data_IF_407466096461
#
_entry.id   IF_407466096461
#
_cell.length_a   1.000
_cell.length_b   1.000
_cell.length_c   1.000
_cell.angle_alpha   90.00
_cell.angle_beta   90.00
_cell.angle_gamma   90.00
#
_symmetry.space_group_name_H-M   'P 1'
#
loop_
_entity.id
_entity.type
_entity.pdbx_description
1 polymer ?
#
# COMPACT_ATOMS: atom_id res chain seq x y z
N UNK A 1 -7.87 -20.13 -20.37
CA UNK A 1 -6.94 -20.19 -18.89
C UNK A 1 -7.06 -21.04 -18.46
N UNK A 2 -6.55 -22.85 -18.67
CA UNK A 2 -6.62 -23.48 -17.42
C UNK A 2 -5.40 -23.77 -16.67
N UNK A 3 -5.77 -23.66 -15.05
CA UNK A 3 -4.42 -23.93 -14.10
C UNK A 3 -4.12 -25.54 -14.25
N UNK A 4 -5.20 -26.64 -14.91
CA UNK A 4 -4.97 -27.88 -15.46
C UNK A 4 -3.56 -28.03 -16.13
N UNK A 5 -2.73 -26.93 -17.17
CA UNK A 5 -1.46 -26.94 -17.83
C UNK A 5 -0.52 -26.36 -17.14
N UNK A 6 -0.78 -26.30 -15.63
CA UNK A 6 -0.04 -26.19 -15.20
C UNK A 6 0.73 -27.06 -13.66
N UNK A 7 1.59 -27.40 -13.14
CA UNK A 7 1.72 -27.95 -12.16
C UNK A 7 2.04 -27.40 -10.87
N UNK A 8 1.25 -27.72 -9.33
CA UNK A 8 1.38 -26.56 -8.20
C UNK A 8 2.66 -26.24 -7.99
N UNK A 9 3.62 -26.84 -8.69
CA UNK A 9 5.51 -26.31 -8.22
C UNK A 9 5.84 -25.48 -9.23
N UNK A 10 4.71 -25.26 -10.57
CA UNK A 10 4.94 -23.76 -10.98
C UNK A 10 4.64 -22.51 -10.19
N UNK A 11 4.14 -22.64 -9.38
CA UNK A 11 3.69 -22.03 -8.33
C UNK A 11 4.24 -21.85 -7.25
N UNK A 12 5.09 -20.22 -7.15
CA UNK A 12 5.71 -20.00 -5.70
C UNK A 12 5.16 -19.07 -4.80
N UNK A 13 5.16 -19.51 -3.47
CA UNK A 13 4.32 -18.89 -2.57
C UNK A 13 5.05 -17.23 -2.44
N UNK A 14 4.53 -16.47 -3.06
CA UNK A 14 5.04 -14.94 -2.82
C UNK A 14 4.37 -14.36 -1.32
N UNK A 15 3.63 -14.38 -1.05
CA UNK A 15 2.75 -13.58 -0.08
C UNK A 15 1.25 -14.12 0.70
N UNK A 16 0.84 -13.78 1.67
CA UNK A 16 -0.58 -13.73 2.39
C UNK A 16 -1.29 -12.59 2.83
N UNK A 17 -2.42 -12.05 3.06
CA UNK A 17 -3.34 -11.35 3.41
C UNK A 17 -4.30 -12.11 4.27
N UNK A 18 -4.89 -11.36 4.51
CA UNK A 18 -6.41 -11.40 5.59
C UNK A 18 -6.79 -12.91 4.63
N UNK A 19 -7.26 -12.91 3.93
CA UNK A 19 -8.25 -13.74 2.98
C UNK A 19 -7.75 -14.43 2.03
N UNK A 20 -6.33 -13.99 1.63
CA UNK A 20 -5.82 -14.82 0.10
C UNK A 20 -4.07 -15.08 0.52
N UNK A 21 -3.74 -15.87 -0.16
CA UNK A 21 -2.60 -16.62 -0.48
C UNK A 21 -2.21 -16.15 -1.75
N UNK A 22 -1.04 -15.69 -2.29
CA UNK A 22 -1.00 -14.97 -3.63
C UNK A 22 0.90 -15.93 -3.99
N UNK A 23 0.60 -16.34 -5.13
CA UNK A 23 1.77 -17.28 -6.17
C UNK A 23 2.13 -16.62 -7.00
N UNK A 24 3.44 -16.63 -7.37
CA UNK A 24 4.05 -16.40 -8.58
C UNK A 24 4.11 -17.48 -9.44
N UNK A 25 4.04 -16.97 -10.57
CA UNK A 25 4.12 -18.32 -11.59
C UNK A 25 5.82 -18.19 -11.62
N UNK A 26 6.17 -19.48 -11.92
CA UNK A 26 7.81 -19.79 -11.51
C UNK A 26 8.02 -20.94 -12.62
N UNK A 27 6.90 -21.45 -13.48
CA UNK A 27 7.09 -22.36 -14.24
C UNK A 27 7.79 -22.48 -15.75
N UNK A 28 7.85 -23.14 -16.68
CA UNK A 28 8.42 -22.72 -17.86
C UNK A 28 7.83 -21.69 -18.73
N UNK A 29 8.37 -21.40 -19.42
CA UNK A 29 7.62 -20.07 -19.93
C UNK A 29 6.37 -20.19 -20.85
N UNK A 30 5.08 -19.24 -20.25
CA UNK A 30 3.65 -19.50 -20.79
C UNK A 30 3.15 -18.26 -21.00
N UNK A 31 3.11 -18.13 -22.01
CA UNK A 31 2.55 -16.45 -22.22
C UNK A 31 1.25 -16.39 -21.39
N UNK A 32 0.08 -17.59 -21.17
CA UNK A 32 -0.89 -16.97 -20.44
C UNK A 32 -0.68 -16.68 -18.72
N UNK A 33 0.43 -17.44 -18.57
CA UNK A 33 0.94 -17.26 -16.63
C UNK A 33 2.34 -16.13 -16.50
N UNK A 34 2.70 -15.79 -17.67
CA UNK A 34 4.44 -15.40 -17.52
C UNK A 34 3.88 -13.95 -16.94
N UNK A 35 4.59 -13.54 -15.77
CA UNK A 35 4.48 -11.80 -15.20
C UNK A 35 2.80 -12.27 -14.76
N UNK A 36 2.30 -12.96 -14.40
CA UNK A 36 0.89 -13.45 -13.72
C UNK A 36 1.46 -13.90 -12.06
N UNK A 37 0.27 -13.38 -11.22
CA UNK A 37 0.36 -14.51 -9.34
C UNK A 37 -1.09 -14.66 -9.48
N UNK A 38 -0.94 -15.98 -9.00
CA UNK A 38 -1.89 -16.81 -8.48
C UNK A 38 -2.97 -16.36 -7.08
N UNK A 39 -3.64 -15.64 -7.45
CA UNK A 39 -4.77 -15.56 -5.84
C UNK A 39 -5.45 -16.50 -5.36
N UNK A 40 -5.37 -17.10 -4.59
CA UNK A 40 -6.03 -18.41 -4.09
C UNK A 40 -6.55 -17.86 -2.60
N UNK A 41 -8.29 -18.07 -2.35
CA UNK A 41 -9.20 -17.73 -1.11
C UNK A 41 -8.30 -18.79 -0.07
N UNK A 42 -8.22 -18.39 1.44
CA UNK A 42 -8.01 -18.96 2.27
C UNK A 42 -8.91 -19.72 3.29
N UNK A 43 -8.82 -20.71 3.95
CA UNK A 43 -10.10 -21.44 4.92
C UNK A 43 -9.25 -21.62 6.02
N UNK A 44 -10.17 -20.95 6.98
CA UNK A 44 -9.45 -21.53 8.22
C UNK A 44 -9.21 -23.02 8.96
N UNK A 45 -8.63 -23.09 9.24
CA UNK A 45 -8.38 -24.98 9.97
C UNK A 45 -9.46 -25.22 10.88
N UNK A 46 -9.73 -24.57 11.58
CA UNK A 46 -10.54 -24.87 13.03
C UNK A 46 -11.99 -24.23 13.27
N UNK A 47 -12.63 -24.33 12.03
CA UNK A 47 -14.37 -24.00 11.68
C UNK A 47 -15.21 -25.11 11.26
N UNK A 48 -16.01 -25.56 12.19
CA UNK A 48 -17.00 -26.17 11.98
C UNK A 48 -18.06 -26.34 10.68
N UNK A 49 -17.67 -26.99 9.60
CA UNK A 49 -18.70 -26.86 8.53
C UNK A 49 -19.83 -26.84 8.60
N UNK A 50 -20.53 -26.25 9.75
CA UNK A 50 -21.87 -25.70 9.71
C UNK A 50 -22.24 -24.66 10.33
N UNK A 51 -21.30 -23.91 10.28
CA UNK A 51 -21.43 -22.09 10.65
C UNK A 51 -21.31 -21.51 9.70
N UNK A 52 -20.89 -21.87 8.36
CA UNK A 52 -20.66 -21.12 7.46
C UNK A 52 -22.00 -20.52 6.54
N UNK A 53 -22.54 -19.53 6.51
CA UNK A 53 -23.46 -18.84 5.93
C UNK A 53 -22.55 -18.62 4.73
N UNK A 54 -22.62 -19.02 3.08
CA UNK A 54 -22.41 -19.10 1.99
C UNK A 54 -22.52 -17.79 2.05
N UNK A 55 -21.70 -16.78 1.65
CA UNK A 55 -21.36 -15.22 1.93
C UNK A 55 -20.75 -15.58 0.20
N UNK A 56 -21.67 -15.49 -0.83
CA UNK A 56 -21.52 -15.84 -1.92
C UNK A 56 -20.21 -15.06 -2.98
N UNK A 57 -19.77 -14.09 -2.03
CA UNK A 57 -18.52 -13.41 -2.26
C UNK A 57 -18.00 -12.65 -1.16
N UNK A 58 -16.41 -12.69 -1.69
CA UNK A 58 -15.47 -11.73 -0.46
C UNK A 58 -16.12 -10.48 -0.54
N UNK A 59 -16.31 -9.63 1.29
CA UNK A 59 -17.01 -8.33 1.35
C UNK A 59 -15.39 -7.82 0.49
N UNK A 60 -14.19 -8.00 0.82
CA UNK A 60 -13.28 -6.90 0.28
C UNK A 60 -13.33 -6.97 -1.15
N UNK A 61 -13.60 -8.05 -1.83
CA UNK A 61 -13.69 -7.87 -3.41
C UNK A 61 -14.85 -7.45 -3.91
N UNK A 62 -15.86 -7.42 -3.06
CA UNK A 62 -17.42 -6.86 -3.74
C UNK A 62 -17.10 -5.36 -3.43
N UNK A 63 -16.37 -5.05 -2.06
CA UNK A 63 -15.97 -3.32 -1.95
C UNK A 63 -14.94 -3.15 -2.87
N UNK A 64 -13.73 -3.89 -3.27
CA UNK A 64 -13.24 -3.18 -4.68
C UNK A 64 -14.14 -3.44 -5.45
N UNK A 65 -15.23 -4.39 -6.45
CA UNK A 65 -15.46 -3.62 -7.06
C UNK A 65 -16.59 -2.78 -7.20
N UNK A 66 -17.32 -2.87 -6.63
CA UNK A 66 -18.21 -1.49 -6.15
C UNK A 66 -18.32 -0.14 -5.81
N UNK A 67 -17.24 -0.15 -5.12
CA UNK A 67 -16.43 1.33 -4.86
C UNK A 67 -14.68 1.44 -5.15
N UNK A 68 -13.76 1.10 -4.78
CA UNK A 68 -12.84 1.07 -5.46
C UNK A 68 -12.70 1.33 -6.76
N UNK A 69 -12.87 0.62 -7.69
CA UNK A 69 -13.07 0.86 -8.91
C UNK A 69 -13.73 2.04 -9.51
N UNK A 70 -14.44 2.80 -8.98
CA UNK A 70 -15.31 4.09 -9.53
C UNK A 70 -14.83 5.06 -8.80
N UNK A 71 -13.52 4.87 -7.78
CA UNK A 71 -12.93 5.96 -7.68
C UNK A 71 -11.42 6.22 -8.09
N UNK A 72 -10.70 5.19 -7.99
CA UNK A 72 -9.49 5.15 -8.39
C UNK A 72 -9.06 4.83 -10.06
N UNK A 73 -8.72 5.67 -10.55
CA UNK A 73 -8.53 5.36 -11.84
C UNK A 73 -8.00 3.86 -12.09
N UNK A 74 -8.03 3.07 -13.10
CA UNK A 74 -8.26 1.58 -13.49
C UNK A 74 -7.00 1.37 -13.72
N UNK A 75 -5.77 2.66 -14.42
CA UNK A 75 -4.58 2.00 -14.48
C UNK A 75 -3.62 2.03 -13.30
N UNK A 76 -4.20 2.53 -12.48
CA UNK A 76 -3.64 2.26 -11.15
C UNK A 76 -3.75 0.85 -10.14
N UNK A 77 -4.87 0.45 -10.65
CA UNK A 77 -5.40 -0.53 -10.24
C UNK A 77 -5.19 -2.15 -10.60
N UNK A 78 -4.95 -3.14 -9.74
CA UNK A 78 -4.81 -4.43 -10.18
C UNK A 78 -6.19 -5.21 -10.52
N UNK A 79 -5.87 -5.86 -11.75
CA UNK A 79 -7.87 -6.22 -11.91
C UNK A 79 -7.39 -7.62 -12.37
N UNK A 80 -7.91 -8.58 -11.22
CA UNK A 80 -7.74 -10.12 -10.82
C UNK A 80 -8.84 -10.17 -11.56
N UNK A 81 -8.66 -11.41 -12.44
CA UNK A 81 -9.43 -12.22 -13.90
C UNK A 81 -9.88 -13.60 -13.10
N UNK A 82 -10.78 -14.23 -12.67
CA UNK A 82 -11.21 -15.08 -11.90
C UNK A 82 -11.32 -15.96 -12.95
N UNK A 83 -10.66 -17.19 -11.74
CA UNK A 83 -10.10 -18.27 -12.77
C UNK A 83 -11.33 -19.72 -12.48
N UNK A 84 -11.25 -20.53 -13.45
CA UNK A 84 -12.22 -22.15 -13.11
C UNK A 84 -11.28 -22.74 -12.03
N UNK A 85 -11.77 -23.27 -11.47
CA UNK A 85 -11.01 -23.58 -10.07
C UNK A 85 -10.25 -24.97 -10.86
N UNK A 86 -9.56 -25.56 -10.58
CA UNK A 86 -8.47 -26.93 -10.77
C UNK A 86 -9.26 -28.40 -10.09
N UNK A 87 -9.09 -29.56 -10.27
CA UNK A 87 -9.33 -30.52 -9.07
C UNK A 87 -8.95 -30.16 -8.27
N UNK A 88 -9.58 -30.45 -6.55
CA UNK A 88 -9.09 -30.32 -5.60
C UNK A 88 -7.51 -30.79 -4.87
N UNK A 89 -7.25 -32.48 -5.48
CA UNK A 89 -5.63 -32.61 -5.76
C UNK A 89 -4.80 -31.57 -5.81
N UNK A 90 -4.82 -30.55 -7.05
CA UNK A 90 -3.99 -30.10 -7.46
C UNK A 90 -3.87 -28.73 -6.37
N UNK A 91 -4.94 -28.05 -5.79
CA UNK A 91 -5.06 -27.64 -4.73
C UNK A 91 -4.49 -27.56 -3.66
N UNK A 92 -4.78 -28.96 -3.17
CA UNK A 92 -4.10 -29.38 -1.72
C UNK A 92 -2.39 -29.68 -1.72
N UNK A 93 -1.90 -30.02 -3.35
CA UNK A 93 -0.44 -30.20 -3.62
C UNK A 93 -0.20 -28.81 -3.47
N UNK A 94 -0.75 -27.65 -3.97
CA UNK A 94 -0.05 -25.94 -3.97
C UNK A 94 -0.50 -25.79 -2.58
N UNK A 95 -1.00 -26.42 -1.79
CA UNK A 95 -0.84 -26.02 -0.25
C UNK A 95 -0.03 -26.49 0.24
N UNK A 96 0.43 -28.05 0.14
CA UNK A 96 1.50 -28.79 0.77
C UNK A 96 2.80 -28.09 0.19
N UNK A 97 3.05 -27.48 -0.87
CA UNK A 97 4.16 -27.15 -1.67
C UNK A 97 4.98 -25.85 -1.14
N UNK A 98 3.31 -25.12 -0.48
CA UNK A 98 3.66 -23.44 -0.19
C UNK A 98 3.66 -23.65 1.27
N UNK A 99 3.39 -24.70 2.06
CA UNK A 99 3.02 -24.75 3.76
C UNK A 99 4.42 -24.36 4.38
N UNK A 100 5.64 -24.81 3.47
CA UNK A 100 7.02 -24.89 4.51
C UNK A 100 7.50 -23.32 4.03
N UNK A 101 6.72 -22.45 3.04
CA UNK A 101 7.38 -21.05 3.00
C UNK A 101 6.24 -20.00 3.21
N UNK A 102 5.61 -20.41 4.12
CA UNK A 102 4.48 -19.83 4.55
C UNK A 102 5.11 -19.34 6.04
N UNK A 103 4.54 -17.71 6.36
CA UNK A 103 5.21 -17.74 8.42
C UNK A 103 3.98 -18.75 9.03
N UNK A 104 4.76 -18.84 10.11
CA UNK A 104 4.23 -20.18 11.46
C UNK A 104 3.37 -20.12 11.76
N UNK A 105 2.70 -18.55 12.58
CA UNK A 105 1.68 -18.19 12.72
C UNK A 105 0.07 -18.42 11.87
N UNK A 106 0.94 -18.55 10.39
CA UNK A 106 -0.66 -18.20 9.57
C UNK A 106 -0.69 -19.86 9.34
N UNK A 107 0.12 -20.70 9.03
CA UNK A 107 0.13 -22.51 8.76
C UNK A 107 -0.68 -22.98 9.86
N UNK A 108 -0.45 -22.20 11.18
CA UNK A 108 -1.47 -22.39 12.21
C UNK A 108 -2.88 -22.13 12.39
N UNK A 109 -3.27 -21.04 11.31
CA UNK A 109 -4.49 -20.47 11.39
C UNK A 109 -5.95 -20.92 10.41
N UNK A 110 -4.79 -20.67 9.14
CA UNK A 110 -5.18 -20.96 8.04
C UNK A 110 -4.70 -21.83 6.55
N UNK A 111 -5.91 -22.11 5.69
CA UNK A 111 -4.82 -23.14 4.34
C UNK A 111 -6.03 -22.88 3.18
N UNK A 112 -5.03 -22.66 2.25
CA UNK A 112 -5.83 -23.25 0.86
C UNK A 112 -7.07 -23.54 0.70
N UNK A 113 -8.53 -22.71 0.32
CA UNK A 113 -9.79 -23.38 0.64
C UNK A 113 -9.73 -24.40 -0.77
N UNK A 114 -9.92 -25.58 -0.66
CA UNK A 114 -10.11 -26.40 -1.66
C UNK A 114 -11.57 -26.91 -1.31
N UNK A 115 -12.75 -26.47 -0.65
CA UNK A 115 -13.84 -26.93 -0.65
C UNK A 115 -15.09 -26.15 -1.23
N UNK A 116 -14.39 -24.92 -1.58
CA UNK A 116 -15.06 -23.47 -2.15
C UNK A 116 -14.14 -22.41 -2.54
N UNK A 117 -12.86 -23.35 -3.84
CA UNK A 117 -12.03 -22.04 -4.07
C UNK A 117 -12.71 -21.28 -4.99
N UNK A 118 -11.96 -20.28 -4.59
CA UNK A 118 -11.99 -18.91 -5.66
C UNK A 118 -10.70 -18.65 -5.73
N UNK A 119 -10.58 -18.72 -6.92
CA UNK A 119 -8.81 -17.94 -7.64
C UNK A 119 -9.29 -16.92 -8.60
N UNK A 120 -8.09 -16.00 -8.66
CA UNK A 120 -8.22 -15.35 -9.69
C UNK A 120 -6.07 -14.99 -9.89
N UNK A 121 -6.20 -15.11 -11.61
CA UNK A 121 -4.64 -14.68 -11.86
C UNK A 121 -4.82 -12.94 -11.93
N UNK A 122 -3.81 -12.34 -11.37
CA UNK A 122 -3.40 -11.01 -11.62
C UNK A 122 -2.00 -10.56 -12.20
N UNK A 123 -1.68 -9.81 -12.30
CA UNK A 123 -0.17 -9.18 -12.55
C UNK A 123 0.45 -9.09 -11.68
N UNK A 124 1.32 -10.02 -11.42
CA UNK A 124 2.67 -9.71 -10.36
C UNK A 124 3.46 -8.41 -10.83
N UNK A 125 2.98 -8.01 -9.61
CA UNK A 125 3.67 -6.37 -9.70
C UNK A 125 5.34 -6.50 -9.20
N UNK A 126 5.51 -7.26 -8.49
CA UNK A 126 7.54 -7.63 -8.21
C UNK A 126 8.53 -8.85 -8.64
N UNK A 127 7.73 -9.39 -9.81
CA UNK A 127 8.59 -10.50 -10.29
C UNK A 127 8.73 -9.77 -11.86
N UNK A 128 9.35 -10.40 -12.88
CA UNK A 128 9.34 -10.35 -14.24
C UNK A 128 11.01 -9.69 -14.17
N UNK A 129 11.48 -9.27 -15.18
CA UNK A 129 12.53 -8.29 -15.46
C UNK A 129 12.44 -7.18 -15.13
N UNK A 130 13.62 -6.35 -14.12
CA UNK A 130 13.09 -5.03 -14.12
C UNK A 130 13.57 -5.10 -12.41
N UNK A 131 13.19 -3.73 -11.87
CA UNK A 131 13.15 -3.52 -10.26
C UNK A 131 11.65 -2.69 -9.66
N UNK A 132 10.98 -3.52 -8.69
CA UNK A 132 9.82 -2.84 -8.38
C UNK A 132 10.05 -2.34 -6.79
N UNK A 133 9.40 -1.48 -6.86
CA UNK A 133 9.39 -0.81 -5.27
C UNK A 133 7.89 -0.61 -5.01
N UNK A 134 7.90 -1.39 -3.60
CA UNK A 134 6.87 -0.70 -2.98
C UNK A 134 6.97 0.49 -2.19
N UNK A 135 6.10 1.49 -1.75
CA UNK A 135 6.34 2.67 -0.90
C UNK A 135 5.01 3.07 -0.22
N UNK A 136 4.92 3.07 1.18
CA UNK A 136 3.82 3.82 2.12
C UNK A 136 3.93 5.16 1.84
N UNK A 137 3.20 6.20 0.69
CA UNK A 137 3.36 7.54 0.89
C UNK A 137 3.22 7.88 2.35
N UNK A 138 1.66 7.61 2.87
CA UNK A 138 1.02 8.26 4.34
C UNK A 138 0.57 9.40 3.46
N UNK A 139 -0.06 10.73 4.38
CA UNK A 139 -0.74 11.56 4.05
C UNK A 139 0.09 12.69 3.56
N UNK A 140 -0.47 12.78 2.07
CA UNK A 140 -0.10 13.73 0.85
C UNK A 140 -0.70 15.34 1.15
N UNK A 141 -0.96 15.80 2.33
CA UNK A 141 -1.86 16.81 2.80
C UNK A 141 -1.95 17.56 4.11
N UNK A 142 -2.04 18.59 4.33
CA UNK A 142 -2.01 19.07 5.48
C UNK A 142 -3.69 19.24 5.87
N UNK A 143 -4.27 19.55 7.24
CA UNK A 143 -5.68 19.52 7.27
C UNK A 143 -6.02 20.65 6.95
N UNK A 144 -7.52 21.28 7.03
CA UNK A 144 -8.25 22.42 6.72
C UNK A 144 -8.31 23.48 8.26
N UNK A 145 -8.02 24.16 8.14
CA UNK A 145 -7.51 25.01 9.42
C UNK A 145 -9.35 25.47 10.06
N UNK A 146 -9.78 25.11 9.16
CA UNK A 146 -11.49 25.23 9.15
C UNK A 146 -12.05 24.79 10.96
N UNK A 147 -12.06 23.44 10.93
CA UNK A 147 -12.25 22.68 11.54
C UNK A 147 -11.37 22.04 12.87
N UNK A 148 -10.37 22.99 12.75
CA UNK A 148 -9.14 22.86 13.87
C UNK A 148 -9.40 23.26 15.06
N UNK A 149 -9.80 22.86 16.59
CA UNK A 149 -9.75 23.65 17.27
C UNK A 149 -8.36 24.94 17.35
N UNK A 150 -8.67 25.85 18.47
CA UNK A 150 -7.58 27.25 18.55
C UNK A 150 -6.37 26.30 18.98
N UNK A 151 -6.58 25.27 20.25
CA UNK A 151 -5.15 24.77 20.68
C UNK A 151 -4.24 24.01 19.31
N UNK A 152 -4.89 23.19 18.81
CA UNK A 152 -4.15 21.93 18.11
C UNK A 152 -3.87 22.73 16.43
N UNK A 153 -4.79 23.95 15.78
CA UNK A 153 -4.48 24.45 14.57
C UNK A 153 -3.10 25.11 14.52
N UNK A 154 -2.34 25.51 15.55
CA UNK A 154 -0.87 26.33 14.62
C UNK A 154 -0.15 25.11 14.27
N UNK A 155 0.05 23.68 14.32
CA UNK A 155 0.75 22.61 14.88
C UNK A 155 0.49 21.90 13.87
N UNK A 156 -1.32 21.14 13.27
CA UNK A 156 -1.52 20.43 12.60
C UNK A 156 -1.36 21.22 11.49
N UNK A 157 -1.68 22.70 10.99
CA UNK A 157 -1.24 23.19 9.95
C UNK A 157 -0.10 23.63 9.83
N UNK A 158 1.10 23.53 10.40
CA UNK A 158 2.18 23.10 9.98
C UNK A 158 3.45 21.86 9.91
N UNK A 159 2.96 21.10 10.51
CA UNK A 159 4.03 20.03 10.62
C UNK A 159 2.62 18.78 10.69
N UNK A 160 3.06 17.73 9.23
CA UNK A 160 2.47 17.00 8.73
C UNK A 160 2.30 15.55 9.83
N UNK A 161 1.24 15.00 9.42
CA UNK A 161 0.51 13.50 10.68
C UNK A 161 1.33 12.72 10.66
N UNK A 162 2.62 12.27 9.79
CA UNK A 162 3.39 11.94 9.69
C UNK A 162 4.65 12.06 10.27
N UNK A 163 5.26 13.46 10.37
CA UNK A 163 6.38 14.07 11.20
C UNK A 163 6.04 14.23 12.37
N UNK A 164 4.88 14.36 12.98
CA UNK A 164 4.42 14.69 14.48
C UNK A 164 4.50 13.06 14.89
N UNK A 165 4.27 12.25 14.34
CA UNK A 165 3.65 10.58 14.37
C UNK A 165 4.73 10.30 15.02
N UNK A 166 6.22 10.28 13.79
CA UNK A 166 7.35 9.94 13.84
C UNK A 166 8.36 10.70 15.13
N UNK A 167 7.89 11.95 15.53
CA UNK A 167 8.82 12.28 16.65
C UNK A 167 8.25 12.05 18.03
N UNK A 168 6.59 11.34 18.05
CA UNK A 168 6.13 10.48 19.43
C UNK A 168 6.95 9.35 18.94
N UNK A 169 6.98 8.43 18.42
CA UNK A 169 7.82 7.17 17.93
C UNK A 169 9.11 7.14 18.75
N UNK A 170 9.70 8.54 17.76
CA UNK A 170 10.86 8.24 18.03
C UNK A 170 11.71 8.42 19.88
N UNK A 171 10.64 9.24 20.49
CA UNK A 171 10.43 9.52 22.06
C UNK A 171 10.12 8.36 22.58
N UNK A 172 9.42 7.40 22.10
CA UNK A 172 8.90 5.86 22.41
C UNK A 172 10.09 4.71 22.15
N UNK A 173 11.23 5.23 21.90
CA UNK A 173 12.45 4.60 21.18
C UNK A 173 12.52 3.52 20.07
N UNK A 174 11.30 3.78 19.04
CA UNK A 174 11.34 3.03 18.30
C UNK A 174 12.04 3.70 17.01
N UNK A 175 12.96 2.97 16.14
CA UNK A 175 13.61 3.20 14.77
C UNK A 175 12.66 3.49 14.06
N UNK A 176 12.52 4.68 13.16
CA UNK A 176 11.85 5.65 12.73
C UNK A 176 12.24 6.35 11.67
N UNK A 177 11.91 7.06 10.42
CA UNK A 177 12.49 7.85 9.41
C UNK A 177 12.08 9.06 9.59
N UNK A 178 13.00 10.33 10.35
CA UNK A 178 13.11 11.14 11.04
C UNK A 178 12.93 12.13 9.71
N UNK A 179 14.05 11.98 8.60
CA UNK A 179 14.55 12.92 7.47
C UNK A 179 13.33 12.90 6.90
N UNK A 180 11.81 11.56 6.70
CA UNK A 180 10.90 11.61 5.54
C UNK A 180 10.21 12.69 5.91
N UNK A 181 9.63 13.60 4.76
CA UNK A 181 8.42 14.00 5.00
C UNK A 181 7.36 13.39 3.46
N UNK A 182 5.99 12.91 3.60
CA UNK A 182 5.17 12.72 2.87
C UNK A 182 5.07 14.25 2.14
N UNK A 183 4.83 15.49 2.20
CA UNK A 183 4.57 16.76 1.76
C UNK A 183 5.73 16.95 0.59
N UNK A 184 6.82 16.71 0.74
CA UNK A 184 7.67 16.23 -0.13
C UNK A 184 7.74 15.14 -1.31
N UNK A 185 7.68 14.21 -1.01
CA UNK A 185 6.83 13.47 -1.61
C UNK A 185 6.09 13.48 -3.31
N UNK A 186 4.98 13.94 -2.19
CA UNK A 186 3.77 14.74 -2.92
C UNK A 186 3.97 15.79 -3.79
N UNK A 187 4.58 16.45 -3.22
CA UNK A 187 4.95 18.44 -4.20
C UNK A 187 4.89 18.68 -5.20
N UNK A 188 5.36 17.22 -6.31
CA UNK A 188 5.23 17.70 -7.58
C UNK A 188 6.93 18.29 -8.15
N UNK A 189 7.35 18.65 -6.90
CA UNK A 189 8.88 19.63 -7.28
C UNK A 189 9.54 18.45 -7.00
N UNK A 190 10.43 18.21 -8.38
CA UNK A 190 11.45 17.10 -8.70
C UNK A 190 12.77 16.64 -7.41
N UNK A 191 13.15 17.76 -6.96
CA UNK A 191 14.00 17.91 -6.15
C UNK A 191 13.42 18.14 -4.63
N UNK A 192 12.52 18.19 -4.11
CA UNK A 192 11.63 18.02 -3.02
C UNK A 192 11.30 16.14 -2.75
N UNK A 193 10.92 15.80 -4.18
CA UNK A 193 10.44 14.40 -4.10
C UNK A 193 11.87 13.50 -3.94
N UNK A 194 12.86 14.05 -4.71
CA UNK A 194 13.89 12.99 -4.51
C UNK A 194 14.88 13.21 -2.74
N UNK A 195 14.35 14.53 -2.34
CA UNK A 195 15.25 14.28 -0.96
C UNK A 195 14.23 13.23 0.27
N UNK A 196 13.19 13.20 -0.21
CA UNK A 196 11.64 12.31 0.34
C UNK A 196 12.56 10.90 -0.21
N UNK A 197 12.93 10.76 -1.49
CA UNK A 197 12.77 9.88 -1.61
C UNK A 197 14.35 9.04 -0.86
N UNK A 198 15.18 9.43 -1.23
CA UNK A 198 16.76 9.66 -0.58
C UNK A 198 16.33 9.84 1.23
N UNK A 199 15.83 9.55 1.66
CA UNK A 199 15.79 10.11 2.88
C UNK A 199 14.45 8.86 3.34
N UNK A 200 13.87 7.75 2.68
CA UNK A 200 12.75 6.57 2.53
C UNK A 200 14.34 5.22 2.28
N UNK A 201 14.95 5.72 1.48
CA UNK A 201 16.43 4.98 0.97
C UNK A 201 17.25 4.80 2.46
N UNK A 202 17.19 5.99 2.15
CA UNK A 202 18.67 5.84 4.07
C UNK A 202 18.06 5.51 4.71
N UNK A 203 16.66 5.32 5.66
CA UNK A 203 16.09 4.63 6.81
C UNK A 203 15.78 3.40 6.17
N UNK A 204 15.75 2.34 4.87
CA UNK A 204 15.67 1.24 4.57
C UNK A 204 17.03 0.78 4.87
N UNK A 205 18.10 1.65 4.87
CA UNK A 205 19.40 1.18 4.87
C UNK A 205 20.17 0.96 6.61
N UNK A 206 19.87 2.33 7.26
CA UNK A 206 19.92 2.24 8.37
C UNK A 206 19.15 1.09 9.23
N UNK A 207 17.86 1.17 9.00
CA UNK A 207 16.96 0.02 9.69
C UNK A 207 17.40 -1.50 9.10
N UNK A 208 18.58 -1.93 8.58
CA UNK A 208 18.84 -3.29 7.88
C UNK A 208 17.60 -3.73 7.35
N UNK A 209 16.01 -2.94 6.30
CA UNK A 209 15.66 -3.46 5.70
C UNK A 209 13.64 -3.32 6.57
N UNK A 210 13.89 -3.20 7.77
CA UNK A 210 12.77 -3.69 8.61
C UNK A 210 12.40 -1.87 9.05
N UNK A 211 12.09 -0.87 8.74
CA UNK A 211 11.26 -0.02 7.96
C UNK A 211 10.45 -0.57 6.88
N UNK A 212 8.85 -0.35 7.74
CA UNK A 212 8.03 -0.65 6.60
C UNK A 212 6.90 0.78 5.12
N UNK A 213 7.96 1.62 5.14
CA UNK A 213 7.97 2.75 4.25
C UNK A 213 8.71 2.26 2.92
N UNK A 214 9.55 1.53 3.15
CA UNK A 214 10.11 1.20 1.67
C UNK A 214 10.64 -0.46 1.33
N UNK A 215 10.37 -1.25 0.21
CA UNK A 215 10.48 -2.17 -0.05
C UNK A 215 11.02 -2.38 -0.97
N UNK A 216 12.45 -2.65 -1.69
CA UNK A 216 12.78 -3.18 -3.19
C UNK A 216 12.90 -4.37 -3.46
N UNK A 217 12.54 -4.84 -4.76
CA UNK A 217 12.40 -6.28 -5.52
C UNK A 217 13.31 -6.43 -6.48
N UNK A 218 14.07 -7.35 -7.04
CA UNK A 218 14.45 -7.29 -8.33
C UNK A 218 14.66 -9.14 -8.77
N UNK A 219 14.23 -9.00 -9.45
CA UNK A 219 12.92 -10.57 -10.47
C UNK A 219 12.42 -11.07 -9.39
N UNK A 220 11.41 -10.61 -8.52
CA UNK A 220 10.15 -10.87 -7.27
C UNK A 220 11.47 -11.32 -6.22
N UNK A 221 12.45 -11.34 -5.93
CA UNK A 221 13.16 -11.57 -4.66
C UNK A 221 13.29 -10.00 -3.75
N UNK A 222 12.73 -10.52 -2.90
CA UNK A 222 12.84 -8.90 -1.70
C UNK A 222 14.21 -8.85 -1.45
N UNK A 223 14.86 -7.62 -1.60
CA UNK A 223 16.32 -7.31 -1.14
C UNK A 223 16.26 -6.70 0.40
N UNK A 224 16.98 -7.06 1.04
CA UNK A 224 17.94 -6.69 1.85
C UNK A 224 19.15 -5.80 1.99
N UNK A 225 19.60 -5.08 2.73
CA UNK A 225 20.18 -3.77 2.87
C UNK A 225 21.84 -4.44 2.53
N UNK A 226 22.13 -5.71 3.65
CA UNK A 226 23.22 -6.10 4.09
C UNK A 226 23.54 -7.14 3.64
N UNK A 227 22.62 -7.93 2.74
CA UNK A 227 22.76 -9.09 2.25
C UNK A 227 23.50 -9.23 1.39
N UNK A 228 24.10 -10.33 0.56
CA UNK A 228 25.24 -10.76 -0.13
C UNK A 228 24.55 -11.50 -0.92
N UNK A 229 24.69 -11.46 -2.41
CA UNK A 229 24.18 -12.30 -3.57
C UNK A 229 25.54 -12.88 -4.02
N UNK A 230 25.29 -14.12 -4.51
CA UNK A 230 26.69 -14.95 -5.01
C UNK A 230 26.53 -13.85 -6.39
N UNK A 231 27.50 -13.90 -7.12
CA UNK A 231 27.95 -13.82 -8.56
C UNK A 231 28.69 -14.47 -9.17
N UNK A 232 28.28 -15.06 -10.61
CA UNK A 232 29.09 -16.04 -11.11
C UNK A 232 29.84 -14.98 -12.46
N UNK A 233 31.34 -15.12 -12.15
CA UNK A 233 31.64 -14.19 -13.17
C UNK A 233 32.43 -15.69 -13.90
N UNK A 234 31.96 -15.81 -14.76
CA UNK A 234 32.38 -17.13 -16.10
C UNK A 234 33.60 -17.64 -16.14
N UNK A 235 33.56 -18.76 -14.64
CA UNK A 235 34.15 -19.67 -14.77
C UNK A 235 35.19 -20.32 -14.08
N UNK A 236 35.73 -19.67 -13.02
CA UNK A 236 36.15 -20.16 -11.61
C UNK A 236 36.11 -19.79 -10.17
N UNK A 237 36.00 -18.20 -10.22
CA UNK A 237 35.95 -18.11 -8.70
C UNK A 237 34.01 -17.47 -8.51
N UNK A 238 33.39 -17.73 -7.04
CA UNK A 238 31.82 -16.85 -6.80
C UNK A 238 32.67 -15.55 -6.28
N UNK A 239 32.27 -14.66 -6.59
CA UNK A 239 32.37 -13.03 -6.17
C UNK A 239 30.64 -13.07 -4.98
N UNK A 240 30.92 -12.10 -4.05
CA UNK A 240 29.93 -11.70 -3.35
C UNK A 240 29.56 -10.35 -3.87
N UNK A 241 28.33 -9.59 -4.24
CA UNK A 241 28.39 -8.42 -3.99
C UNK A 241 26.68 -8.30 -2.98
N UNK A 242 26.74 -6.73 -2.75
CA UNK A 242 25.56 -6.26 -1.98
C UNK A 242 24.31 -6.71 -2.81
N UNK A 243 23.21 -7.09 -2.11
CA UNK A 243 22.25 -6.94 -2.73
C UNK A 243 21.67 -5.77 -3.33
N UNK A 244 21.82 -4.37 -2.86
CA UNK A 244 21.86 -3.39 -3.44
C UNK A 244 22.21 -2.85 -5.03
N UNK A 245 23.23 -3.85 -4.82
CA UNK A 245 24.27 -3.58 -6.45
C UNK A 245 23.41 -4.40 -7.71
N UNK A 246 22.04 -5.12 -7.39
CA UNK A 246 21.07 -5.63 -8.39
C UNK A 246 20.78 -4.60 -8.64
N UNK A 247 20.19 -3.74 -8.30
CA UNK A 247 19.36 -2.73 -8.96
C UNK A 247 20.01 -1.76 -9.77
N UNK A 248 21.79 -1.26 -9.50
CA UNK A 248 22.18 -0.56 -10.40
C UNK A 248 22.29 -1.65 -11.70
N UNK A 249 23.07 -3.27 -11.65
CA UNK A 249 23.05 -3.86 -12.45
C UNK A 249 21.55 -3.74 -13.36
N UNK A 250 20.72 -3.47 -13.29
CA UNK A 250 19.32 -3.74 -13.51
C UNK A 250 19.02 -2.73 -14.47
N UNK A 251 19.43 -1.60 -13.75
CA UNK A 251 18.34 0.02 -14.15
C UNK A 251 19.72 0.85 -14.75
N UNK A 252 20.94 0.94 -14.14
CA UNK A 252 22.46 1.32 -14.63
C UNK A 252 23.69 0.92 -13.94
N UNK A 253 24.17 -0.22 -14.80
CA UNK A 253 25.30 -1.06 -14.28
C UNK A 253 26.44 0.51 -13.77
N UNK A 254 26.98 1.83 -14.21
CA UNK A 254 27.62 2.60 -14.26
C UNK A 254 27.30 3.65 -12.82
N UNK A 255 26.14 2.96 -12.49
CA UNK A 255 25.60 4.21 -11.50
C UNK A 255 25.64 3.27 -9.83
N UNK A 256 25.96 4.44 -8.84
CA UNK A 256 25.69 4.14 -7.56
C UNK A 256 24.27 3.12 -7.42
N UNK A 257 23.46 2.24 -6.53
CA UNK A 257 22.34 1.72 -6.59
C UNK A 257 21.32 2.68 -5.78
N UNK A 258 22.19 3.99 -5.07
CA UNK A 258 20.44 4.41 -4.77
C UNK A 258 20.34 5.65 -5.76
N UNK A 259 21.40 6.20 -6.25
CA UNK A 259 20.93 6.97 -7.06
C UNK A 259 20.49 6.45 -8.65
N UNK A 260 20.67 5.41 -9.10
CA UNK A 260 20.07 4.43 -10.21
C UNK A 260 18.57 4.66 -9.71
N UNK A 261 18.32 4.06 -8.87
CA UNK A 261 16.92 4.09 -8.11
C UNK A 261 15.67 5.07 -7.99
N UNK A 262 16.80 6.00 -7.06
CA UNK A 262 16.03 7.59 -6.91
C UNK A 262 15.60 8.17 -8.33
N UNK A 263 16.53 7.85 -9.02
CA UNK A 263 16.54 9.00 -10.57
C UNK A 263 15.08 8.18 -11.39
N UNK A 264 14.93 6.82 -11.21
CA UNK A 264 14.18 5.80 -12.09
C UNK A 264 12.71 6.03 -11.48
N UNK A 265 12.73 5.86 -9.62
CA UNK A 265 11.28 6.72 -9.17
C UNK A 265 10.85 7.65 -9.14
N UNK A 266 11.80 9.04 -8.90
CA UNK A 266 11.14 9.88 -9.74
C UNK A 266 10.78 10.25 -10.46
N UNK A 267 11.49 9.98 -11.67
CA UNK A 267 10.65 9.89 -13.36
C UNK A 267 9.52 9.35 -13.41
N UNK A 268 9.36 8.21 -12.85
CA UNK A 268 8.25 7.08 -13.17
C UNK A 268 7.17 7.97 -12.13
N UNK A 269 7.19 8.57 -11.26
CA UNK A 269 6.07 8.85 -10.03
C UNK A 269 5.63 10.27 -10.76
N UNK A 270 6.81 11.41 -10.97
CA UNK A 270 6.28 12.59 -11.67
C UNK A 270 5.76 11.98 -13.36
N UNK A 271 5.68 11.13 -13.64
CA UNK A 271 5.17 10.57 -15.10
C UNK A 271 3.62 9.89 -14.89
N UNK A 272 3.48 9.55 -14.36
CA UNK A 272 2.33 8.74 -13.70
C UNK A 272 1.30 9.90 -13.32
N UNK A 273 1.39 10.59 -12.07
CA UNK A 273 0.69 11.52 -11.42
C UNK A 273 0.10 10.98 -10.06
N UNK A 274 0.46 9.72 -9.69
CA UNK A 274 -0.26 8.93 -8.87
C UNK A 274 -0.57 9.49 -7.39
N UNK A 275 0.42 10.07 -7.52
CA UNK A 275 0.62 10.67 -5.92
C UNK A 275 -0.53 11.82 -6.00
N UNK A 276 -0.64 13.06 -6.88
CA UNK A 276 -1.63 13.67 -6.90
C UNK A 276 -2.70 13.45 -6.92
N UNK A 277 -3.59 12.37 -7.83
CA UNK A 277 -4.98 11.56 -7.70
C UNK A 277 -4.94 11.65 -5.96
N UNK A 278 -3.83 10.30 -5.24
CA UNK A 278 -4.01 10.30 -3.69
C UNK A 278 -3.92 10.84 -2.94
N UNK A 279 -3.12 12.15 -2.76
CA UNK A 279 -3.55 13.68 -2.63
C UNK A 279 -4.79 13.91 -2.41
N UNK A 280 -5.36 14.34 -3.38
CA UNK A 280 -6.59 14.39 -3.70
C UNK A 280 -7.98 13.90 -3.20
N UNK A 281 -7.64 12.56 -3.20
CA UNK A 281 -8.11 11.93 -3.13
C UNK A 281 -8.45 12.01 -1.35
N UNK A 282 -7.14 11.69 -0.62
CA UNK A 282 -6.96 11.95 0.45
C UNK A 282 -7.52 13.01 1.46
N UNK A 283 -7.44 13.72 0.83
CA UNK A 283 -7.83 15.49 1.25
C UNK A 283 -9.43 15.68 0.89
N UNK A 284 -9.80 15.37 -0.01
CA UNK A 284 -11.11 16.07 -0.23
C UNK A 284 -12.39 14.64 0.21
N UNK A 285 -11.76 13.19 0.98
CA UNK A 285 -12.40 12.22 1.69
C UNK A 285 -12.16 12.40 3.30
N UNK A 286 -11.05 13.28 3.68
CA UNK A 286 -10.77 13.88 4.52
C UNK A 286 -10.93 15.64 4.97
N UNK A 287 -12.04 16.44 4.54
CA UNK A 287 -12.41 18.08 4.67
C UNK A 287 -12.57 18.02 6.17
N UNK A 288 -13.18 17.48 7.20
CA UNK A 288 -13.16 17.94 7.99
C UNK A 288 -12.28 17.66 8.92
N UNK A 289 -11.00 16.88 8.80
CA UNK A 289 -10.32 16.29 9.92
C UNK A 289 -10.90 15.30 10.80
N UNK A 290 -10.34 14.99 11.74
CA UNK A 290 -10.97 14.14 12.64
C UNK A 290 -11.91 14.68 13.88
N UNK A 291 -10.88 15.66 14.02
CA UNK A 291 -10.97 16.92 14.53
C UNK A 291 -13.01 17.44 14.61
N UNK A 292 -13.02 17.55 13.38
CA UNK A 292 -14.01 18.26 12.70
C UNK A 292 -15.32 17.13 12.44
N UNK A 293 -15.13 15.85 12.45
CA UNK A 293 -15.43 14.98 12.63
C UNK A 293 -16.45 14.64 14.03
N UNK A 294 -15.17 14.34 14.47
CA UNK A 294 -15.94 14.44 16.38
C UNK A 294 -16.49 15.30 16.93
N UNK A 295 -16.96 16.29 15.82
CA UNK A 295 -17.80 18.09 16.52
C UNK A 295 -19.43 17.35 16.00
N UNK A 296 -19.07 16.50 14.82
CA UNK A 296 -20.94 16.30 14.47
C UNK A 296 -20.92 14.87 14.41
N UNK A 297 -20.10 14.26 14.97
CA UNK A 297 -20.59 12.80 15.00
C UNK A 297 -19.69 11.91 16.43
N UNK A 298 -20.85 11.26 17.28
CA UNK A 298 -20.32 10.45 18.54
C UNK A 298 -19.08 9.33 17.93
N UNK A 299 -17.66 9.54 18.07
CA UNK A 299 -16.95 8.53 17.48
C UNK A 299 -16.62 7.48 18.37
N UNK A 300 -17.12 7.46 19.53
CA UNK A 300 -17.30 6.04 20.77
C UNK A 300 -18.48 5.19 20.19
N UNK A 301 -19.79 5.55 19.47
CA UNK A 301 -20.77 5.08 19.02
C UNK A 301 -21.23 4.99 17.66
N UNK A 302 -20.34 5.03 16.40
CA UNK A 302 -20.82 5.53 15.33
C UNK A 302 -21.50 4.92 14.80
N UNK A 303 -22.23 4.05 14.98
CA UNK A 303 -23.39 3.27 13.95
C UNK A 303 -23.16 1.30 13.82
N UNK A 304 -23.54 1.13 13.12
CA UNK A 304 -23.11 -0.46 12.51
C UNK A 304 -21.98 -0.07 11.39
N UNK A 305 -21.40 -1.15 11.65
CA UNK A 305 -20.37 -1.08 9.86
C UNK A 305 -20.89 -1.06 8.66
N UNK A 306 -20.49 -0.29 8.05
CA UNK A 306 -21.36 -0.11 6.51
C UNK A 306 -21.23 -1.30 5.85
N UNK A 307 -22.21 -1.45 5.32
CA UNK A 307 -22.91 -2.86 4.12
C UNK A 307 -22.71 -2.29 2.80
N UNK A 308 -22.23 -2.92 1.64
CA UNK A 308 -22.23 -2.65 0.66
C UNK A 308 -23.52 -1.85 0.18
N UNK A 309 -24.34 -1.29 0.40
CA UNK A 309 -25.81 -0.76 0.26
C UNK A 309 -25.20 0.49 0.31
N UNK A 310 -24.50 0.66 1.97
CA UNK A 310 -24.46 1.87 2.49
C UNK A 310 -23.18 2.70 1.59
N UNK A 311 -22.41 1.83 0.92
CA UNK A 311 -21.33 2.20 0.28
C UNK A 311 -22.40 2.85 -1.28
N UNK A 312 -22.31 1.85 -1.82
CA UNK A 312 -23.22 2.48 -3.47
C UNK A 312 -24.33 3.50 -3.21
N UNK A 313 -25.11 3.46 -1.67
CA UNK A 313 -25.56 5.03 -1.33
C UNK A 313 -24.44 5.74 -1.67
N UNK A 314 -23.73 5.65 -0.60
CA UNK A 314 -22.62 7.42 -0.58
C UNK A 314 -22.11 7.61 -1.75
N UNK A 315 -21.69 6.38 -3.23
CA UNK A 315 -20.86 7.04 -3.97
C UNK A 315 -22.31 7.71 -4.86
N UNK A 316 -23.38 7.54 -4.86
CA UNK A 316 -24.51 8.48 -5.51
C UNK A 316 -24.66 9.75 -5.07
N UNK A 317 -24.57 9.65 -3.05
CA UNK A 317 -24.17 10.78 -2.67
C UNK A 317 -23.61 11.87 -3.43
N UNK A 318 -22.69 11.63 -3.21
CA UNK A 318 -21.17 11.92 -3.29
C UNK A 318 -20.64 12.44 -4.89
N UNK A 319 -21.00 11.81 -5.64
CA UNK A 319 -21.41 12.28 -7.34
C UNK A 319 -22.66 13.33 -7.26
N UNK A 320 -23.53 13.45 -6.84
CA UNK A 320 -24.69 14.04 -6.66
C UNK A 320 -24.24 15.86 -6.69
N UNK A 321 -23.26 16.65 -6.38
CA UNK A 321 -22.82 18.02 -6.30
C UNK A 321 -23.57 18.60 -5.25
N UNK A 322 -24.13 18.05 -4.32
CA UNK A 322 -24.75 18.18 -3.02
C UNK A 322 -23.72 18.21 -2.22
N UNK A 323 -23.48 19.37 -1.15
CA UNK A 323 -23.04 19.40 -0.24
C UNK A 323 -23.46 18.25 1.26
N UNK A 324 -23.13 17.20 1.11
CA UNK A 324 -24.00 16.24 2.35
C UNK A 324 -23.69 16.43 3.63
N UNK A 325 -24.77 16.92 4.16
CA UNK A 325 -24.78 17.30 5.65
C UNK A 325 -24.66 16.12 6.60
N UNK A 326 -24.65 14.92 6.28
CA UNK A 326 -25.11 13.89 7.57
C UNK A 326 -23.49 13.30 8.17
N UNK A 327 -23.69 13.24 9.32
CA UNK A 327 -22.52 12.46 10.09
C UNK A 327 -22.09 11.06 9.53
N UNK A 328 -23.27 10.32 8.67
CA UNK A 328 -22.83 9.34 8.78
C UNK A 328 -22.23 9.22 6.90
N UNK A 329 -22.41 10.48 6.57
CA UNK A 329 -21.76 10.22 4.88
C UNK A 329 -20.01 11.00 5.57
N UNK A 330 -20.10 12.01 6.19
CA UNK A 330 -18.41 12.49 6.86
C UNK A 330 -17.49 11.28 7.29
N UNK A 331 -18.06 10.28 7.87
CA UNK A 331 -17.61 8.95 8.64
C UNK A 331 -16.93 8.24 7.72
N UNK A 332 -18.49 7.96 6.53
CA UNK A 332 -17.86 7.14 5.19
C UNK A 332 -16.38 7.66 4.25
N UNK A 333 -16.57 9.29 4.03
CA UNK A 333 -15.71 9.89 3.55
C UNK A 333 -14.34 9.37 4.18
N UNK A 334 -14.26 9.66 5.52
CA UNK A 334 -13.23 9.57 6.70
C UNK A 334 -12.74 8.15 6.69
N UNK A 335 -13.11 7.00 6.39
CA UNK A 335 -12.85 5.56 6.55
C UNK A 335 -12.56 5.74 4.78
N UNK A 336 -12.57 5.84 4.10
CA UNK A 336 -12.29 5.99 2.39
C UNK A 336 -11.03 6.89 2.89
N UNK A 337 -11.23 7.77 3.10
CA UNK A 337 -9.51 8.76 3.03
C UNK A 337 -8.88 7.85 4.08
N UNK A 338 -8.78 7.21 4.98
CA UNK A 338 -7.84 6.53 5.86
C UNK A 338 -7.62 5.39 5.01
N UNK A 339 -8.05 4.60 3.98
CA UNK A 339 -7.70 3.54 3.23
C UNK A 339 -6.67 3.97 2.52
N UNK A 340 -7.02 5.36 1.93
CA UNK A 340 -5.86 5.78 1.32
C UNK A 340 -4.87 6.60 1.51
N UNK A 341 -4.89 6.84 3.21
CA UNK A 341 -3.76 7.39 3.68
C UNK A 341 -2.79 6.09 4.36
N UNK A 342 -3.03 4.80 4.18
CA UNK A 342 -2.38 3.86 4.99
C UNK A 342 -2.36 2.86 3.59
N UNK A 343 -2.42 2.85 2.23
CA UNK A 343 -2.39 2.02 0.69
C UNK A 343 -0.77 2.03 0.86
N UNK A 344 -0.58 1.52 0.45
CA UNK A 344 0.67 1.41 -0.99
C UNK A 344 0.93 1.72 -2.15
N UNK A 345 1.67 2.08 -2.52
CA UNK A 345 2.06 2.23 -4.19
C UNK A 345 3.10 0.89 -4.44
N UNK A 346 3.00 0.26 -5.86
CA UNK A 346 4.37 -0.24 -6.00
C UNK A 346 4.34 -0.03 -7.41
N UNK A 347 5.87 0.67 -7.71
CA UNK A 347 6.36 0.62 -8.81
C UNK A 347 7.01 0.40 -10.11
N UNK A 348 6.76 -0.36 -10.92
CA UNK A 348 7.29 -1.40 -11.62
C UNK A 348 8.86 -0.68 -12.58
N UNK A 349 9.94 -0.70 -12.17
CA UNK A 349 10.93 0.03 -13.59
C UNK A 349 11.42 -1.11 -14.28
N UNK A 350 10.80 -1.39 -15.58
CA UNK A 350 11.76 -2.42 -16.28
C UNK A 350 13.07 -1.86 -16.96
N UNK A 351 14.06 -3.04 -16.95
CA UNK A 351 15.14 -2.76 -17.33
C UNK A 351 15.33 -1.53 -18.68
N UNK A 352 16.84 -0.94 -19.02
CA UNK A 352 16.80 0.65 -20.05
C UNK A 352 16.88 -0.56 -21.42
N UNK A 353 17.00 -1.99 -21.46
CA UNK A 353 17.03 -2.36 -22.84
C UNK A 353 15.43 -3.12 -23.27
N UNK A 354 14.06 -3.11 -22.01
CA UNK A 354 12.94 -3.35 -22.12
C UNK A 354 12.45 -2.00 -23.23
N UNK A 355 11.35 -2.33 -24.13
CA UNK A 355 10.28 -1.22 -24.88
C UNK A 355 8.71 -0.79 -24.07
N UNK A 356 9.08 -1.40 -22.58
CA UNK A 356 8.19 -1.43 -21.49
C UNK A 356 8.16 -0.23 -21.04
N UNK A 357 7.30 0.63 -20.53
CA UNK A 357 7.49 1.96 -19.39
C UNK A 357 7.28 1.46 -18.21
N UNK A 358 7.69 2.20 -17.27
CA UNK A 358 7.44 2.08 -15.83
C UNK A 358 5.67 1.87 -15.38
N UNK A 359 5.50 1.35 -14.55
CA UNK A 359 3.91 1.60 -13.88
C UNK A 359 3.74 1.25 -12.47
N UNK A 360 3.03 2.25 -12.19
CA UNK A 360 2.65 2.30 -10.97
C UNK A 360 0.75 1.42 -10.31
N UNK A 361 0.96 1.03 -9.59
CA UNK A 361 -0.30 0.49 -8.93
C UNK A 361 -0.34 0.85 -7.58
N UNK A 362 -1.50 0.83 -7.07
CA UNK A 362 -1.71 1.31 -5.92
C UNK A 362 -2.47 -0.56 -5.19
N UNK A 363 -1.94 -0.17 -3.79
CA UNK A 363 -2.59 -1.94 -3.52
C UNK A 363 -2.87 -1.06 -1.86
N UNK A 364 -3.35 -2.60 -1.23
CA UNK A 364 -3.57 -2.27 0.16
C UNK A 364 -5.22 -1.67 0.36
N UNK A 365 -5.86 -1.60 -0.58
CA UNK A 365 -7.27 -0.39 -0.61
C UNK A 365 -8.35 -1.54 0.06
N UNK A 366 -8.18 -2.25 1.30
CA UNK A 366 -9.41 -2.73 1.74
C UNK A 366 -9.82 -1.46 2.91
N UNK A 367 -11.16 -1.66 3.26
CA UNK A 367 -11.37 -0.43 3.79
C UNK A 367 -11.58 -0.40 5.45
N UNK A 368 -11.16 0.58 6.14
CA UNK A 368 -11.39 0.44 7.55
C UNK A 368 -12.56 0.46 8.51
N UNK A 369 -12.43 -0.48 9.56
CA UNK A 369 -13.45 -0.94 10.07
C UNK A 369 -13.85 0.33 10.64
N UNK A 370 -15.35 0.68 11.15
CA UNK A 370 -15.67 2.26 11.62
C UNK A 370 -15.90 2.12 13.24
N UNK A 371 -15.39 1.00 13.66
CA UNK A 371 -15.56 1.02 15.30
C UNK A 371 -13.71 1.44 15.18
N UNK A 372 -13.23 1.59 14.24
CA UNK A 372 -11.64 2.61 14.43
C UNK A 372 -11.68 4.01 14.86
N UNK A 373 -12.61 4.62 14.50
CA UNK A 373 -12.94 6.24 14.37
C UNK A 373 -12.41 6.36 15.97
N UNK A 374 -13.39 5.94 17.06
CA UNK A 374 -12.51 6.16 17.88
C UNK A 374 -11.05 6.29 18.07
N UNK A 375 -10.68 5.60 18.36
CA UNK A 375 -9.28 4.91 18.41
C UNK A 375 -8.30 6.11 17.38
N UNK A 376 -8.88 6.23 16.50
CA UNK A 376 -7.86 7.07 15.66
C UNK A 376 -7.99 8.91 16.34
N UNK A 377 -9.23 8.93 16.47
CA UNK A 377 -9.46 10.50 17.22
C UNK A 377 -8.17 10.41 18.60
N UNK A 378 -8.60 9.76 19.42
CA UNK A 378 -6.95 9.26 20.50
C UNK A 378 -5.83 9.30 20.46
N UNK A 379 -5.84 8.61 19.26
CA UNK A 379 -4.43 8.97 18.37
C UNK A 379 -3.65 10.05 17.80
N UNK A 380 -5.15 10.64 17.34
CA UNK A 380 -4.65 11.62 17.09
C UNK A 380 -4.14 12.88 18.05
N UNK A 381 -5.23 13.14 18.75
CA UNK A 381 -5.14 13.53 20.62
C UNK A 381 -3.59 13.37 20.85
N UNK A 382 -3.29 12.09 20.89
CA UNK A 382 -1.60 11.71 21.70
C UNK A 382 -0.72 12.24 21.06
N UNK A 383 -0.54 12.31 19.40
CA UNK A 383 0.48 13.16 18.86
C UNK A 383 0.52 14.11 18.71
N UNK A 384 -0.32 15.15 18.67
CA UNK A 384 -0.18 16.20 18.29
C UNK A 384 0.04 16.88 19.82
N UNK A 385 -0.69 16.25 20.71
CA UNK A 385 -0.01 16.89 21.99
C UNK A 385 1.22 16.50 22.92
N UNK A 386 2.15 15.27 22.24
CA UNK A 386 3.01 15.12 22.12
C UNK A 386 4.33 15.81 21.61
N UNK A 387 3.58 16.25 20.38
CA UNK A 387 4.48 17.28 19.22
C UNK A 387 4.34 18.55 19.97
N UNK A 388 3.44 19.27 20.74
CA UNK A 388 3.00 20.70 21.17
C UNK A 388 4.56 20.69 21.61
N UNK A 389 4.99 19.79 22.64
CA UNK A 389 6.23 19.74 23.69
C UNK A 389 7.34 20.43 22.95
N UNK A 390 6.94 20.16 21.75
CA UNK A 390 8.24 20.63 20.97
C UNK A 390 8.44 22.40 20.79
N UNK A 391 9.19 23.22 21.16
CA UNK A 391 9.26 24.26 21.16
C UNK A 391 9.09 24.81 19.77
N UNK A 392 8.22 26.03 19.81
CA UNK A 392 7.73 26.29 18.46
C UNK A 392 8.56 26.71 17.09
N UNK A 393 9.83 27.53 17.41
CA UNK A 393 10.82 27.05 16.85
C UNK A 393 11.41 26.63 16.14
N UNK A 394 11.34 25.22 17.05
CA UNK A 394 12.34 24.03 16.35
C UNK A 394 11.12 22.87 15.63
N UNK A 395 9.77 23.48 15.66
CA UNK A 395 8.55 22.65 15.02
C UNK A 395 9.05 22.46 13.43
N UNK A 396 8.92 21.64 13.22
CA UNK A 396 9.12 21.24 11.55
C UNK A 396 8.09 21.78 10.21
N UNK A 397 8.60 22.35 10.20
CA UNK A 397 7.58 23.18 8.48
C UNK A 397 7.38 22.26 7.62
N UNK A 398 6.48 21.95 7.46
CA UNK A 398 6.12 20.78 6.28
C UNK A 398 5.42 22.02 5.15
N UNK A 399 5.64 21.56 3.63
CA UNK A 399 4.95 22.26 2.57
C UNK A 399 3.97 21.98 1.94
N UNK A 400 2.78 21.74 2.17
CA UNK A 400 2.01 21.43 1.39
C UNK A 400 1.76 21.71 0.04
N UNK A 401 2.88 21.65 -1.08
CA UNK A 401 2.39 22.34 -2.47
C UNK A 401 1.33 22.62 -3.40
N UNK A 402 0.38 21.52 -2.77
CA UNK A 402 -1.17 21.15 -3.23
C UNK A 402 -2.15 22.28 -2.81
N UNK A 403 -2.02 23.19 -1.28
CA UNK A 403 -2.92 23.61 -0.45
C UNK A 403 -3.29 24.99 -0.97
N UNK A 404 -2.71 25.42 -2.54
CA UNK A 404 -3.12 26.77 -2.87
C UNK A 404 -3.64 26.66 -4.16
N UNK A 405 -3.38 25.54 -5.04
CA UNK A 405 -4.22 25.39 -6.06
C UNK A 405 -5.53 24.93 -5.89
N UNK A 406 -6.18 24.32 -4.58
CA UNK A 406 -7.25 23.62 -4.30
C UNK A 406 -8.59 25.29 -3.96
N UNK A 407 -8.17 26.60 -3.60
CA UNK A 407 -8.61 27.57 -3.33
C UNK A 407 -9.52 28.17 -4.67
N UNK A 408 -8.60 28.12 -5.77
CA UNK A 408 -9.26 28.20 -6.98
C UNK A 408 -10.22 27.88 -8.04
N UNK A 409 -10.88 26.03 -7.54
CA UNK A 409 -11.64 25.43 -7.77
C UNK A 409 -12.50 24.88 -6.98
N UNK A 410 -13.32 25.94 -6.69
CA UNK A 410 -14.65 25.59 -6.43
C UNK A 410 -15.94 26.22 -7.38
#
# INVERSE_FOLDING_TARGET
>A
MSLSETRPDDWAYLSEGGATIVFSYAGAPNPAFDGKVLRVRKRPINVDDAEEHAEDEDPSVVFHQCVIERIVPSEYLVRPEPLVPPPTEWLQDLAGAADVSRPAERRYKDTVDVKTPRLALATDLVGGEGVAVEIKPKWGFLPSPEYLSDETRPVKTRTCRFCMHTHMRAKDGEAVSEEYCPLDLYSGDKTRMRMALDALWQAWSRSHGTVNNLRVFVKGQKLQPDAVSPVSPSGVDILTQLQPQLIADVLNPNADPKNALISALSSALLQSRVLEELSSLQRRLDALDVEGLQAICDLSSPGPEPTISDWTAWLVEHAGERDPTTPRHHALSYLLSATFKDCSIIVRIPPPSSTSTATVTIIDLDVKSIDRLHKWAKLDRKIVEAYMEVPEAERRVCVDARRSTSLESV
#
